data_IF_086688507902
#
_entry.id   IF_086688507902
#
_cell.length_a   1.000
_cell.length_b   1.000
_cell.length_c   1.000
_cell.angle_alpha   90.00
_cell.angle_beta   90.00
_cell.angle_gamma   90.00
#
_symmetry.space_group_name_H-M   'P 1'
#
loop_
_entity.id
_entity.type
_entity.pdbx_description
1 polymer ?
#
# COMPACT_ATOMS: atom_id res chain seq x y z
N UNK A 1 -10.73 -30.07 -12.09
CA UNK A 1 -9.36 -29.40 -12.21
C UNK A 1 -9.77 -27.97 -13.08
N UNK A 2 -9.85 -28.26 -14.31
CA UNK A 2 -10.20 -27.25 -15.21
C UNK A 2 -11.60 -26.36 -15.50
N UNK A 3 -12.33 -26.70 -14.04
CA UNK A 3 -13.34 -26.08 -14.19
C UNK A 3 -13.34 -24.95 -13.02
N UNK A 4 -12.42 -25.16 -11.90
CA UNK A 4 -11.54 -24.10 -10.98
C UNK A 4 -10.91 -23.01 -11.76
N UNK A 5 -9.85 -23.77 -12.74
CA UNK A 5 -8.99 -22.81 -13.16
C UNK A 5 -9.92 -21.58 -14.44
N UNK A 6 -10.97 -22.31 -15.11
CA UNK A 6 -12.04 -21.06 -15.66
C UNK A 6 -12.52 -19.96 -15.08
N UNK A 7 -13.08 -20.82 -13.70
CA UNK A 7 -13.62 -19.44 -13.08
C UNK A 7 -12.74 -18.28 -12.20
N UNK A 8 -11.54 -18.83 -11.94
CA UNK A 8 -10.78 -17.84 -11.71
C UNK A 8 -10.36 -17.11 -12.82
N UNK A 9 -10.31 -17.22 -14.03
CA UNK A 9 -10.23 -16.00 -15.34
C UNK A 9 -11.44 -15.99 -15.26
N UNK A 10 -12.87 -15.53 -14.38
CA UNK A 10 -13.79 -14.86 -15.00
C UNK A 10 -14.16 -13.66 -13.88
N UNK A 11 -12.89 -13.73 -12.97
CA UNK A 11 -13.45 -13.19 -11.50
C UNK A 11 -12.88 -11.64 -12.27
N UNK A 12 -13.59 -10.79 -12.28
CA UNK A 12 -13.25 -9.51 -12.97
C UNK A 12 -12.06 -8.53 -12.32
N UNK A 13 -11.90 -8.90 -10.78
CA UNK A 13 -10.69 -8.54 -10.17
C UNK A 13 -9.07 -9.04 -11.28
N UNK A 14 -9.18 -10.61 -11.14
CA UNK A 14 -8.09 -11.44 -11.44
C UNK A 14 -7.73 -10.46 -13.76
N UNK A 15 -9.46 -10.53 -14.13
CA UNK A 15 -9.42 -9.68 -15.47
C UNK A 15 -8.49 -8.02 -15.13
N UNK A 16 -9.24 -7.25 -14.46
CA UNK A 16 -8.24 -5.81 -14.23
C UNK A 16 -6.85 -5.90 -13.28
N UNK A 17 -6.48 -6.85 -12.53
CA UNK A 17 -4.88 -6.91 -12.39
C UNK A 17 -3.92 -7.56 -13.83
N UNK A 18 -4.81 -8.22 -14.14
CA UNK A 18 -3.83 -8.80 -15.57
C UNK A 18 -3.81 -7.31 -16.55
N UNK A 19 -4.48 -6.77 -17.14
CA UNK A 19 -4.61 -5.67 -17.95
C UNK A 19 -3.96 -4.03 -17.05
N UNK A 20 -3.84 -4.53 -15.81
CA UNK A 20 -3.06 -3.35 -15.11
C UNK A 20 -1.42 -3.46 -15.58
N UNK A 21 -1.02 -5.16 -15.35
CA UNK A 21 -0.17 -5.39 -15.68
C UNK A 21 0.64 -5.24 -17.11
N UNK A 22 -0.43 -5.52 -17.70
CA UNK A 22 -0.34 -5.33 -19.00
C UNK A 22 0.56 -4.07 -19.32
N UNK A 23 -0.51 -2.72 -19.37
CA UNK A 23 -0.62 -1.47 -19.75
C UNK A 23 0.48 -0.66 -19.10
N UNK A 24 1.42 -1.40 -17.73
CA UNK A 24 2.11 -0.88 -16.74
C UNK A 24 3.82 -1.61 -17.52
N UNK A 25 3.34 -2.67 -18.10
CA UNK A 25 5.11 -3.71 -18.44
C UNK A 25 5.67 -2.73 -19.91
N UNK A 26 6.76 -2.65 -20.06
CA UNK A 26 7.57 -1.64 -20.81
C UNK A 26 6.79 -1.45 -22.40
N UNK A 27 6.53 -3.40 -22.70
CA UNK A 27 6.30 -3.89 -23.99
C UNK A 27 4.58 -4.24 -23.95
N UNK A 28 4.17 -3.70 -23.03
CA UNK A 28 2.57 -3.71 -22.98
C UNK A 28 1.84 -3.46 -23.85
N UNK A 29 1.59 -4.70 -24.88
CA UNK A 29 0.40 -4.29 -26.09
C UNK A 29 -0.74 -4.92 -26.14
N UNK A 30 -2.03 -4.57 -26.11
CA UNK A 30 -3.33 -5.19 -26.31
C UNK A 30 -3.78 -5.40 -27.78
N UNK A 31 -4.14 -6.62 -27.74
CA UNK A 31 -4.20 -7.04 -29.24
C UNK A 31 -5.71 -6.28 -29.49
N UNK A 32 -5.80 -6.31 -30.98
CA UNK A 32 -6.48 -5.72 -31.39
C UNK A 32 -7.04 -6.72 -32.68
N UNK A 33 -8.32 -5.87 -33.58
CA UNK A 33 -8.55 -6.50 -34.98
C UNK A 33 -7.80 -5.05 -35.37
N UNK A 34 -7.66 -5.94 -36.54
CA UNK A 34 -7.13 -4.70 -37.80
C UNK A 34 -7.06 -3.54 -37.79
N UNK A 35 -6.20 -3.00 -38.55
CA UNK A 35 -5.94 -1.53 -38.02
C UNK A 35 -7.09 -0.29 -38.56
N UNK A 36 -8.25 -0.87 -38.84
CA UNK A 36 -9.54 -0.51 -39.62
C UNK A 36 -10.33 -0.09 -38.34
N UNK A 37 -10.86 -0.68 -37.60
CA UNK A 37 -11.39 -0.06 -36.12
C UNK A 37 -10.94 0.52 -35.20
N UNK A 38 -11.15 1.84 -35.78
CA UNK A 38 -10.93 3.37 -34.50
C UNK A 38 -11.39 3.04 -33.19
N UNK A 39 -12.93 2.39 -33.50
CA UNK A 39 -13.47 2.39 -32.02
C UNK A 39 -13.12 1.42 -31.03
N UNK A 40 -12.42 0.55 -31.01
CA UNK A 40 -12.06 -0.21 -30.22
C UNK A 40 -10.59 0.07 -29.20
N UNK A 41 -10.13 0.95 -29.90
CA UNK A 41 -8.58 1.56 -29.12
C UNK A 41 -9.12 2.29 -28.14
N UNK A 42 -10.14 3.50 -28.44
CA UNK A 42 -10.87 4.17 -26.54
C UNK A 42 -11.29 3.53 -25.81
N UNK A 43 -11.88 2.88 -25.84
CA UNK A 43 -12.08 1.43 -25.04
C UNK A 43 -11.30 0.41 -24.27
N UNK A 44 -10.09 0.26 -25.12
CA UNK A 44 -9.36 -0.64 -24.54
C UNK A 44 -8.11 0.28 -23.14
N UNK A 45 -8.26 1.95 -24.28
CA UNK A 45 -7.46 2.34 -22.96
C UNK A 45 -8.26 3.03 -22.12
N UNK A 46 -9.60 3.24 -22.07
CA UNK A 46 -10.13 2.86 -20.79
C UNK A 46 -10.20 2.17 -19.93
N UNK A 47 -10.31 1.04 -19.89
CA UNK A 47 -10.26 -0.18 -19.20
C UNK A 47 -8.58 -0.09 -18.88
N UNK A 48 -7.86 0.06 -19.70
CA UNK A 48 -6.55 -0.07 -18.89
C UNK A 48 -6.03 0.89 -17.75
N UNK A 49 -6.35 2.05 -18.38
CA UNK A 49 -6.20 3.50 -17.09
C UNK A 49 -6.73 3.20 -16.17
N UNK A 50 -8.13 2.75 -16.23
CA UNK A 50 -8.75 3.05 -15.09
C UNK A 50 -8.60 1.62 -14.02
N UNK A 51 -7.77 0.47 -14.41
CA UNK A 51 -7.14 -0.56 -14.36
C UNK A 51 -6.04 -0.48 -13.38
N UNK A 52 -5.23 0.50 -14.09
CA UNK A 52 -3.81 1.17 -13.40
C UNK A 52 -4.10 2.09 -12.49
N UNK A 53 -5.11 2.99 -12.63
CA UNK A 53 -6.01 3.93 -11.46
C UNK A 53 -6.10 3.45 -10.29
N UNK A 54 -7.16 2.41 -10.25
CA UNK A 54 -7.90 1.54 -9.39
C UNK A 54 -6.31 0.82 -8.56
N UNK A 55 -5.36 0.07 -8.84
CA UNK A 55 -4.33 -0.56 -8.48
C UNK A 55 -3.71 0.41 -7.71
N UNK A 56 -3.13 1.91 -8.64
CA UNK A 56 -2.51 2.71 -7.50
C UNK A 56 -3.18 3.09 -6.64
N UNK A 57 -4.30 3.23 -6.40
CA UNK A 57 -4.97 3.65 -5.11
C UNK A 57 -5.62 2.75 -4.21
N UNK A 58 -5.78 1.83 -4.95
CA UNK A 58 -5.57 0.30 -3.31
C UNK A 58 -3.77 0.61 -2.87
N UNK A 59 -3.15 0.48 -3.75
CA UNK A 59 -1.84 0.34 -3.48
C UNK A 59 -1.40 1.59 -2.32
N UNK A 60 -2.17 3.05 -2.43
CA UNK A 60 -1.90 4.17 -2.02
C UNK A 60 -3.18 4.22 -0.37
N UNK A 61 -4.25 3.42 -0.18
CA UNK A 61 -4.77 3.00 0.87
C UNK A 61 -4.20 2.61 2.04
N UNK A 62 -3.54 1.01 1.23
CA UNK A 62 -2.52 -0.10 1.61
C UNK A 62 -1.46 0.81 2.61
N UNK A 63 -0.68 1.30 1.86
CA UNK A 63 0.00 2.18 2.54
C UNK A 63 0.06 3.00 3.82
N UNK A 64 -1.02 3.41 3.13
CA UNK A 64 -1.80 4.68 4.69
C UNK A 64 -1.93 4.21 5.81
N UNK A 65 -2.76 3.03 5.63
CA UNK A 65 -3.36 2.31 6.23
C UNK A 65 -1.98 1.38 7.65
N UNK A 66 -1.46 1.18 6.84
CA UNK A 66 0.45 0.57 7.48
C UNK A 66 0.74 1.03 7.95
N UNK A 67 1.00 2.76 7.59
CA UNK A 67 1.22 3.95 8.42
C UNK A 67 0.70 4.27 9.85
N UNK A 68 -0.61 4.25 9.64
CA UNK A 68 -1.28 4.53 10.57
C UNK A 68 -1.36 3.84 11.55
N UNK A 69 -1.34 1.93 11.48
CA UNK A 69 -1.11 1.15 12.27
C UNK A 69 0.14 1.22 12.54
N UNK A 70 1.53 1.20 12.34
CA UNK A 70 2.71 1.37 12.72
C UNK A 70 2.39 2.80 13.59
N UNK A 71 2.42 3.74 13.13
CA UNK A 71 2.24 4.69 14.33
C UNK A 71 1.02 4.80 15.74
N UNK A 72 0.10 3.85 15.73
CA UNK A 72 -0.83 3.63 16.57
C UNK A 72 0.09 2.32 17.52
N UNK A 73 1.12 1.53 17.12
CA UNK A 73 2.39 0.96 17.49
C UNK A 73 2.82 1.77 18.45
N UNK A 74 3.52 2.52 17.35
CA UNK A 74 4.60 3.58 18.25
C UNK A 74 4.20 4.59 19.45
N UNK A 75 2.62 5.14 19.25
CA UNK A 75 1.61 5.63 20.20
C UNK A 75 1.53 5.31 21.88
N UNK A 76 1.13 3.60 21.81
CA UNK A 76 1.25 2.63 22.79
C UNK A 76 2.33 2.30 23.15
N UNK A 77 3.50 2.07 22.56
CA UNK A 77 4.67 2.26 22.86
C UNK A 77 5.67 3.12 23.98
N UNK A 78 4.72 4.18 23.58
CA UNK A 78 5.39 6.23 23.95
C UNK A 78 4.23 5.97 24.96
N UNK A 79 3.20 5.15 25.51
CA UNK A 79 2.73 5.50 26.85
C UNK A 79 3.25 5.49 27.85
N UNK A 80 4.04 6.40 28.29
CA UNK A 80 4.90 6.18 29.65
C UNK A 80 3.87 5.92 30.76
N UNK A 81 4.01 5.01 31.50
CA UNK A 81 3.93 5.50 32.70
C UNK A 81 3.91 6.48 33.36
N UNK A 82 2.54 7.59 33.82
CA UNK A 82 2.64 8.35 34.62
C UNK A 82 2.54 7.89 35.83
N UNK A 83 3.43 6.54 36.43
CA UNK A 83 3.66 6.58 38.09
C UNK A 83 5.03 6.82 38.23
N UNK A 84 6.19 6.76 37.10
CA UNK A 84 7.18 6.80 37.32
C UNK A 84 7.65 8.08 38.04
N UNK A 85 7.87 8.25 39.60
CA UNK A 85 8.45 9.41 39.90
C UNK A 85 9.82 9.50 39.20
N UNK A 86 9.66 10.56 38.86
CA UNK A 86 10.89 11.49 38.22
C UNK A 86 11.95 10.85 38.96
N UNK A 87 12.99 10.24 38.85
CA UNK A 87 14.10 9.94 39.12
C UNK A 87 15.03 11.63 38.93
N UNK A 88 14.83 11.67 40.04
CA UNK A 88 15.62 12.87 40.38
C UNK A 88 17.21 12.48 40.05
N UNK A 89 17.65 12.75 39.71
CA UNK A 89 18.92 12.65 39.46
C UNK A 89 19.96 13.28 40.84
N UNK A 90 19.86 12.31 41.65
CA UNK A 90 21.05 13.07 42.72
C UNK A 90 22.00 12.54 42.65
N UNK A 91 22.93 13.69 42.05
CA UNK A 91 24.10 13.52 42.00
C UNK A 91 24.61 13.88 43.31
N UNK A 92 24.74 13.14 44.28
CA UNK A 92 25.49 12.80 45.62
C UNK A 92 26.69 13.34 45.76
N UNK A 93 27.12 15.03 45.60
CA UNK A 93 28.05 15.13 46.08
C UNK A 93 28.10 15.51 47.69
N UNK A 94 28.87 14.34 48.69
CA UNK A 94 28.63 14.87 50.00
C UNK A 94 30.14 15.46 50.09
N UNK A 95 30.41 16.41 51.44
CA UNK A 95 31.30 16.29 52.00
C UNK A 95 32.94 17.82 51.82
N UNK A 96 32.58 18.47 52.72
CA UNK A 96 33.23 19.55 52.50
C UNK A 96 33.13 20.79 53.63
N UNK A 97 32.39 21.24 54.46
CA UNK A 97 32.99 22.22 55.65
C UNK A 97 33.35 21.34 56.98
N UNK A 98 34.91 22.12 56.87
CA UNK A 98 35.47 22.19 57.81
C UNK A 98 36.21 23.53 58.06
N UNK A 99 35.77 24.12 59.04
CA UNK A 99 36.36 24.92 59.67
C UNK A 99 37.06 26.47 59.25
#
# INVERSE_FOLDING_TARGET
>A
MLLRLFRMMQKMEQIAGAIALIAMAKDGKFAGPNAATIEYAPAVKGAAVSAVAKALDTLTIAIRSTIDEGLKSVKEAMKTNINVTSVASENSGSSGQNQ
#
